data_IF_865501109167
#
_entry.id   IF_865501109167
#
_cell.length_a   1.000
_cell.length_b   1.000
_cell.length_c   1.000
_cell.angle_alpha   90.00
_cell.angle_beta   90.00
_cell.angle_gamma   90.00
#
_symmetry.space_group_name_H-M   'P 1'
#
loop_
_entity.id
_entity.type
_entity.pdbx_description
1 polymer ?
#
# COMPACT_ATOMS: atom_id res chain seq x y z
N UNK A 1 5.10 -8.39 -21.58
CA UNK A 1 5.36 -7.19 -20.04
C UNK A 1 6.38 -7.64 -19.44
N UNK A 2 7.13 -6.88 -18.94
CA UNK A 2 7.77 -7.02 -17.88
C UNK A 2 7.41 -6.43 -16.62
N UNK A 3 7.32 -7.81 -15.67
CA UNK A 3 6.63 -7.62 -14.64
C UNK A 3 7.48 -7.07 -13.57
N UNK A 4 6.81 -5.74 -13.21
CA UNK A 4 7.49 -4.80 -12.43
C UNK A 4 8.23 -5.66 -11.58
N UNK A 5 9.57 -5.45 -10.86
CA UNK A 5 10.49 -5.64 -10.01
C UNK A 5 9.64 -5.52 -8.17
N UNK A 6 9.85 -6.49 -7.65
CA UNK A 6 9.13 -6.36 -6.30
C UNK A 6 9.73 -6.82 -5.21
N UNK A 7 9.88 -5.38 -4.60
CA UNK A 7 11.13 -5.26 -3.28
C UNK A 7 10.37 -6.18 -2.41
N UNK A 8 10.47 -7.09 -1.52
CA UNK A 8 10.10 -7.47 -0.52
C UNK A 8 11.57 -6.81 0.83
N UNK A 9 10.67 -6.13 1.83
CA UNK A 9 11.40 -6.13 2.96
C UNK A 9 10.85 -7.43 4.28
N UNK A 10 11.50 -8.39 4.56
CA UNK A 10 11.50 -9.18 5.55
C UNK A 10 11.83 -8.51 6.71
N UNK A 11 10.68 -9.15 8.17
CA UNK A 11 11.00 -8.43 8.79
C UNK A 11 11.18 -9.38 10.03
N UNK A 12 12.51 -9.78 9.84
CA UNK A 12 13.17 -11.30 10.22
C UNK A 12 12.74 -11.50 11.62
N UNK A 13 12.48 -10.32 12.99
CA UNK A 13 12.47 -10.22 14.54
C UNK A 13 11.10 -10.54 14.39
N UNK A 14 9.83 -10.67 13.21
CA UNK A 14 8.82 -10.79 13.81
C UNK A 14 7.90 -11.71 13.02
N UNK A 15 8.88 -12.61 12.43
CA UNK A 15 8.21 -13.60 11.55
C UNK A 15 6.92 -13.44 11.07
N UNK A 16 6.45 -12.71 10.57
CA UNK A 16 5.10 -12.08 9.70
C UNK A 16 5.47 -12.11 8.21
N UNK A 17 4.13 -12.37 7.81
CA UNK A 17 4.26 -12.35 6.34
C UNK A 17 4.24 -10.43 6.34
N UNK A 18 4.89 -10.09 5.21
CA UNK A 18 3.80 -8.37 4.74
C UNK A 18 2.82 -8.02 4.91
N UNK A 19 2.36 -7.34 5.68
CA UNK A 19 0.63 -7.18 5.08
C UNK A 19 0.48 -5.97 4.64
N UNK A 20 1.26 -5.15 4.34
CA UNK A 20 1.56 -3.79 3.41
C UNK A 20 2.31 -3.70 2.29
N UNK A 21 1.58 -3.17 0.52
CA UNK A 21 2.16 -3.37 -0.13
C UNK A 21 1.78 -2.05 -0.91
N UNK A 22 2.97 -1.54 -1.12
CA UNK A 22 3.41 0.08 -2.19
C UNK A 22 3.47 -0.05 -3.16
N UNK A 23 2.85 0.33 -4.11
CA UNK A 23 3.43 0.10 -5.91
C UNK A 23 3.49 1.65 -6.10
N UNK A 24 4.43 1.83 -6.57
CA UNK A 24 5.31 3.31 -6.93
C UNK A 24 5.17 3.21 -8.51
N UNK A 25 4.70 4.01 -9.23
CA UNK A 25 4.47 4.68 -10.58
C UNK A 25 3.92 3.02 -11.36
N UNK A 26 3.82 1.74 -11.04
CA UNK A 26 3.38 0.54 -11.43
C UNK A 26 4.70 0.28 -12.17
N UNK A 27 5.71 0.40 -11.54
CA UNK A 27 7.18 0.25 -12.09
C UNK A 27 7.82 -0.92 -11.15
N UNK A 28 7.61 -0.30 -9.94
CA UNK A 28 8.16 -0.84 -8.47
C UNK A 28 7.13 -1.23 -7.49
N UNK A 29 6.96 -2.46 -6.90
CA UNK A 29 6.00 -3.02 -5.85
C UNK A 29 6.83 -3.31 -4.62
N UNK A 30 6.82 -3.27 -3.82
CA UNK A 30 7.49 -3.20 -2.17
C UNK A 30 6.21 -3.87 -1.12
N UNK A 31 6.73 -5.27 -0.84
CA UNK A 31 6.00 -5.59 0.43
C UNK A 31 6.63 -5.43 1.65
N UNK A 32 5.93 -4.71 2.44
CA UNK A 32 6.42 -4.40 3.92
C UNK A 32 5.23 -4.90 4.83
N UNK A 33 6.13 -4.48 5.96
CA UNK A 33 5.25 -4.24 7.38
C UNK A 33 4.57 -3.09 7.87
N UNK A 34 3.41 -3.44 8.21
CA UNK A 34 2.84 -1.98 8.74
C UNK A 34 3.51 -1.65 9.96
N UNK A 35 3.73 -2.07 11.12
CA UNK A 35 4.92 -1.93 12.04
C UNK A 35 6.32 -1.02 11.79
N UNK A 36 6.53 -1.20 10.72
CA UNK A 36 7.91 -0.59 9.96
C UNK A 36 7.96 0.72 9.50
N UNK A 37 6.34 0.79 8.85
CA UNK A 37 6.21 2.21 8.58
C UNK A 37 5.33 2.82 9.66
N UNK A 38 4.92 2.36 10.71
CA UNK A 38 4.40 3.11 11.48
C UNK A 38 5.71 3.52 12.40
N UNK A 39 6.73 2.67 12.54
CA UNK A 39 7.74 3.26 13.34
C UNK A 39 8.90 4.00 12.76
N UNK A 40 8.95 4.26 10.99
CA UNK A 40 9.78 5.09 10.92
C UNK A 40 8.65 6.50 10.08
N UNK A 41 7.43 6.16 10.44
CA UNK A 41 6.56 7.34 9.65
C UNK A 41 5.33 7.86 10.64
N UNK A 42 6.09 8.98 10.82
CA UNK A 42 4.19 9.80 11.28
C UNK A 42 2.72 9.63 10.51
N UNK A 43 3.47 9.62 9.28
CA UNK A 43 2.54 9.66 8.07
C UNK A 43 1.83 8.35 8.02
N UNK A 44 2.25 7.43 8.25
CA UNK A 44 1.60 6.06 7.79
C UNK A 44 1.45 5.80 9.05
N UNK A 45 1.74 5.87 10.06
CA UNK A 45 1.48 5.77 11.38
C UNK A 45 -0.19 6.22 11.76
N UNK A 46 -0.08 7.65 11.25
CA UNK A 46 -1.52 8.41 11.63
C UNK A 46 -2.54 7.76 10.69
N UNK A 47 -2.05 7.57 9.35
CA UNK A 47 -3.11 6.63 8.42
C UNK A 47 -3.54 5.29 8.62
N UNK A 48 -2.59 4.53 9.17
CA UNK A 48 -2.81 3.13 9.48
C UNK A 48 -3.37 3.12 10.57
N UNK A 49 -2.97 3.95 11.67
CA UNK A 49 -3.80 4.07 13.29
C UNK A 49 -5.69 4.22 12.51
N UNK A 50 -5.38 5.15 11.89
CA UNK A 50 -6.79 5.64 11.43
C UNK A 50 -7.76 4.71 10.81
N UNK A 51 -6.82 3.44 9.74
CA UNK A 51 -7.84 2.40 9.31
C UNK A 51 -7.93 1.27 10.22
N UNK A 52 -6.98 1.31 10.89
CA UNK A 52 -7.12 0.25 12.18
C UNK A 52 -8.44 0.48 12.85
N UNK A 53 -9.12 1.36 13.03
CA UNK A 53 -10.10 1.76 13.95
C UNK A 53 -11.34 1.79 12.47
N UNK A 54 -11.30 1.75 11.03
CA UNK A 54 -11.90 1.50 10.60
C UNK A 54 -12.08 0.49 10.16
N UNK A 55 -13.26 -0.37 10.49
CA UNK A 55 -13.53 -1.58 10.41
C UNK A 55 -13.00 -2.08 8.36
N UNK A 56 -12.31 -3.05 8.85
CA UNK A 56 -10.98 -3.62 7.64
C UNK A 56 -12.52 -4.41 6.35
N UNK A 57 -12.36 -3.67 5.47
CA UNK A 57 -13.02 -4.88 4.44
C UNK A 57 -12.28 -6.08 4.38
N UNK A 58 -12.95 -7.27 4.89
CA UNK A 58 -12.75 -8.58 4.93
C UNK A 58 -12.75 -8.87 3.54
N UNK A 59 -11.49 -9.13 2.71
CA UNK A 59 -11.37 -9.66 1.73
C UNK A 59 -10.67 -9.54 1.30
N UNK A 60 -9.39 -8.14 1.19
CA UNK A 60 -8.09 -8.13 1.03
C UNK A 60 -7.15 -8.76 0.75
N UNK A 61 -6.26 -9.15 0.06
CA UNK A 61 -4.65 -10.12 0.19
C UNK A 61 -3.83 -9.39 0.96
N UNK A 62 -4.24 -8.04 0.72
CA UNK A 62 -3.35 -7.14 1.11
C UNK A 62 -3.96 -6.12 2.28
N UNK A 63 -3.48 -6.32 3.71
CA UNK A 63 -4.12 -5.40 5.07
C UNK A 63 -4.08 -3.36 4.13
N UNK A 64 -3.21 -3.47 4.05
CA UNK A 64 -2.59 -1.97 3.36
C UNK A 64 -2.19 -2.19 1.52
N UNK A 65 -2.67 -1.13 0.91
CA UNK A 65 -2.60 -1.16 -0.11
C UNK A 65 -2.24 0.09 -0.75
N UNK A 66 -1.13 0.83 -1.53
CA UNK A 66 -0.74 2.38 -1.48
C UNK A 66 -0.31 1.99 -2.64
N UNK A 67 -0.67 3.41 -3.56
CA UNK A 67 0.20 3.54 -4.92
C UNK A 67 0.67 5.15 -4.54
N UNK A 68 1.47 5.37 -5.67
CA UNK A 68 1.91 6.42 -5.80
C UNK A 68 1.14 6.89 -7.17
N UNK A 69 0.45 8.41 -6.47
CA UNK A 69 0.20 9.17 -7.82
C UNK A 69 0.85 10.47 -7.48
N UNK A 70 1.20 10.70 -8.74
CA UNK A 70 1.90 11.98 -9.55
C UNK A 70 0.88 13.13 -9.94
N UNK A 71 0.85 14.41 -9.30
CA UNK A 71 0.50 15.62 -9.39
C UNK A 71 1.09 16.53 -10.71
N UNK A 72 0.42 16.55 -11.15
CA UNK A 72 0.64 17.69 -12.66
C UNK A 72 1.94 18.68 -12.22
N UNK A 73 2.44 19.09 -10.93
CA UNK A 73 3.73 19.43 -10.69
C UNK A 73 4.65 18.68 -10.49
N UNK A 74 4.78 17.74 -10.69
CA UNK A 74 5.88 16.58 -10.78
C UNK A 74 6.35 16.24 -9.32
N UNK A 75 5.43 16.85 -8.57
CA UNK A 75 5.16 15.92 -7.22
C UNK A 75 4.55 14.61 -7.04
N UNK A 76 5.12 13.97 -6.44
CA UNK A 76 4.01 12.77 -5.78
C UNK A 76 4.17 12.33 -4.39
N UNK A 77 3.18 11.63 -4.52
CA UNK A 77 2.63 10.89 -2.81
C UNK A 77 2.16 9.83 -3.21
N UNK A 78 2.30 9.17 -1.87
CA UNK A 78 1.54 7.49 -1.91
C UNK A 78 0.19 7.95 -0.89
N UNK A 79 -0.85 7.22 -1.55
CA UNK A 79 -1.92 7.31 -1.37
C UNK A 79 -2.87 6.10 -1.22
N UNK A 80 -3.83 5.89 -0.35
CA UNK A 80 -4.32 4.30 -0.67
C UNK A 80 -4.93 4.36 -2.03
N UNK A 81 -4.64 2.41 -2.05
CA UNK A 81 -5.03 2.25 -3.48
C UNK A 81 -7.01 2.10 -2.76
N UNK A 82 -7.66 3.44 -3.68
CA UNK A 82 -8.98 2.78 -3.60
C UNK A 82 -9.18 1.56 -4.01
N UNK A 83 -10.32 0.84 -3.59
CA UNK A 83 -11.02 -0.63 -3.96
C UNK A 83 -11.68 0.26 -5.09
N UNK A 84 -10.94 0.85 -6.46
CA UNK A 84 -12.32 1.21 -6.84
C UNK A 84 -12.93 -0.22 -7.94
N UNK A 85 -14.24 -0.41 -7.51
CA UNK A 85 -15.26 -1.50 -7.22
C UNK A 85 -15.76 -0.87 -9.33
N UNK A 86 -14.94 -2.22 -9.84
CA UNK A 86 -14.87 -1.58 -11.25
C UNK A 86 -16.80 -1.40 -11.63
N UNK A 87 -16.97 -0.50 -11.56
CA UNK A 87 -17.59 0.66 -12.16
C UNK A 87 -17.69 -0.24 -13.88
N UNK A 88 -17.51 -1.44 -13.95
CA UNK A 88 -17.44 -1.87 -15.48
C UNK A 88 -18.81 -0.75 -16.09
N UNK A 89 -18.42 -0.03 -17.24
CA UNK A 89 -19.11 0.61 -17.95
C UNK A 89 -19.10 -0.07 -18.99
N UNK A 90 -20.90 -0.70 -18.99
CA UNK A 90 -21.41 -1.96 -19.69
C UNK A 90 -22.18 -0.54 -20.81
N UNK A 91 -22.10 -0.45 -21.57
CA UNK A 91 -22.22 0.67 -22.83
C UNK A 91 -23.07 -0.49 -23.68
#
# INVERSE_FOLDING_TARGET
>A
MPTPPVETFPMPALNSEPDTRITIFNHIEFHLHSSLLKLHSAYFRKFIDSLDNALEPSGAQWKYDWIAKVEGDGNWYVVKKAQESQVSASN
#
